data_IF_650980370313
#
_entry.id   IF_650980370313
#
_cell.length_a   1.000
_cell.length_b   1.000
_cell.length_c   1.000
_cell.angle_alpha   90.00
_cell.angle_beta   90.00
_cell.angle_gamma   90.00
#
_symmetry.space_group_name_H-M   'P 1'
#
loop_
_entity.id
_entity.type
_entity.pdbx_description
1 polymer ?
#
# COMPACT_ATOMS: atom_id res chain seq x y z
N UNK A 1 1.86 -3.77 26.99
CA UNK A 1 1.93 -3.88 25.90
C UNK A 1 3.20 -2.92 25.42
N UNK A 2 3.27 -1.82 26.18
CA UNK A 2 3.69 -0.43 25.35
C UNK A 2 5.37 -1.03 25.62
N UNK A 3 6.10 -1.50 26.53
CA UNK A 3 7.29 -1.74 26.62
C UNK A 3 7.76 -2.88 25.68
N UNK A 4 7.31 -3.42 25.56
CA UNK A 4 7.83 -4.46 24.04
C UNK A 4 8.20 -3.84 23.29
N UNK A 5 7.32 -2.64 22.59
CA UNK A 5 6.80 -1.44 21.94
C UNK A 5 8.70 -0.82 21.70
N UNK A 6 8.89 -0.26 22.69
CA UNK A 6 9.92 0.94 23.67
C UNK A 6 10.81 -0.02 23.11
N UNK A 7 11.52 -1.59 23.25
CA UNK A 7 12.80 -2.01 23.63
C UNK A 7 12.75 -1.88 21.71
N UNK A 8 11.98 -2.12 20.69
CA UNK A 8 11.85 -2.39 19.43
C UNK A 8 12.15 -1.11 18.55
N UNK A 9 12.35 -0.06 19.62
CA UNK A 9 11.87 1.35 18.65
C UNK A 9 12.79 1.52 17.38
N UNK A 10 13.96 0.81 17.62
CA UNK A 10 15.56 1.05 17.06
C UNK A 10 15.30 -0.15 15.70
N UNK A 11 14.32 -0.94 15.79
CA UNK A 11 14.76 -2.01 14.73
C UNK A 11 13.18 -1.55 13.75
N UNK A 12 13.85 -1.71 12.24
CA UNK A 12 12.85 -1.04 11.24
C UNK A 12 13.42 -1.98 10.27
N UNK A 13 12.17 -2.48 9.14
CA UNK A 13 12.40 -3.33 7.93
C UNK A 13 13.47 -2.31 6.96
N UNK A 14 12.82 -1.23 6.84
CA UNK A 14 13.68 -0.43 5.92
C UNK A 14 13.17 -0.56 4.61
N UNK A 15 12.92 0.72 3.75
CA UNK A 15 12.29 0.60 2.62
C UNK A 15 13.35 -0.57 1.67
N UNK A 16 14.47 -0.07 1.49
CA UNK A 16 15.65 -0.83 0.69
C UNK A 16 15.58 -2.32 0.73
N UNK A 17 15.04 -3.14 1.89
CA UNK A 17 14.88 -4.69 2.20
C UNK A 17 13.02 -5.16 1.89
N UNK A 18 12.24 -3.90 0.88
CA UNK A 18 11.22 -4.03 0.57
C UNK A 18 11.03 -5.20 -0.81
N UNK A 19 9.70 -5.46 -1.40
CA UNK A 19 10.00 -6.46 -3.06
C UNK A 19 10.13 -5.05 -3.71
N UNK A 20 9.42 -3.89 -3.70
CA UNK A 20 9.61 -3.01 -4.46
C UNK A 20 10.91 -2.07 -4.36
N UNK A 21 11.89 -2.95 -3.69
CA UNK A 21 13.06 -1.79 -3.88
C UNK A 21 14.52 -2.44 -4.48
N UNK A 22 13.50 -3.50 -5.55
CA UNK A 22 14.31 -4.20 -6.64
C UNK A 22 14.58 -3.74 -7.81
N UNK A 23 15.13 -4.29 -8.70
CA UNK A 23 15.35 -3.28 -9.88
C UNK A 23 13.72 -4.15 -10.91
N UNK A 24 13.14 -3.38 -11.52
CA UNK A 24 12.14 -3.49 -12.27
C UNK A 24 10.39 -2.81 -11.79
N UNK A 25 11.20 -1.98 -10.76
CA UNK A 25 9.93 -1.07 -10.21
C UNK A 25 10.36 0.60 -10.51
N UNK A 26 11.34 1.06 -10.81
CA UNK A 26 11.79 1.79 -11.44
C UNK A 26 10.51 2.61 -12.59
N UNK A 27 10.24 3.37 -12.45
CA UNK A 27 9.55 4.36 -13.63
C UNK A 27 9.56 5.60 -13.41
N UNK A 28 8.87 6.48 -14.18
CA UNK A 28 9.03 8.20 -14.44
C UNK A 28 7.51 8.16 -12.65
N UNK A 29 8.01 9.30 -11.63
CA UNK A 29 7.00 9.59 -10.82
C UNK A 29 6.14 10.63 -11.42
N UNK A 30 5.31 9.50 -12.27
CA UNK A 30 4.24 10.50 -13.08
C UNK A 30 2.99 10.58 -12.42
N UNK A 31 2.61 9.70 -11.61
CA UNK A 31 1.29 9.40 -10.71
C UNK A 31 1.23 10.53 -9.42
N UNK A 32 0.40 11.36 -9.84
CA UNK A 32 0.16 11.91 -8.29
C UNK A 32 -0.82 11.51 -7.39
N UNK A 33 -0.79 10.89 -6.39
CA UNK A 33 -2.01 10.20 -5.75
C UNK A 33 -2.45 11.76 -4.26
N UNK A 34 -3.07 11.89 -4.10
CA UNK A 34 -3.33 12.62 -2.92
C UNK A 34 -4.65 11.99 -2.24
N UNK A 35 -5.13 12.39 -1.09
CA UNK A 35 -5.87 11.82 0.01
C UNK A 35 -6.36 12.90 0.97
N UNK A 36 -8.03 12.82 1.06
CA UNK A 36 -8.71 14.52 1.91
C UNK A 36 -8.45 13.73 3.24
N UNK A 37 -7.89 12.71 3.56
CA UNK A 37 -7.61 12.64 5.31
C UNK A 37 -6.46 12.58 5.83
N UNK A 38 -5.21 12.64 4.93
CA UNK A 38 -4.25 13.27 5.50
C UNK A 38 -2.98 13.60 4.40
N UNK A 39 -2.20 14.24 4.44
CA UNK A 39 -1.09 14.78 3.38
C UNK A 39 -0.07 14.09 3.11
N UNK A 40 0.95 14.21 2.36
CA UNK A 40 1.84 13.56 2.09
C UNK A 40 2.92 13.37 3.44
N UNK A 41 3.50 12.33 3.83
CA UNK A 41 4.09 12.38 5.30
C UNK A 41 3.03 12.07 6.53
N UNK A 42 1.75 13.36 6.14
CA UNK A 42 1.33 13.06 7.37
C UNK A 42 0.41 12.68 8.12
N UNK A 43 -0.13 12.61 9.21
CA UNK A 43 -0.78 11.56 10.31
C UNK A 43 -1.88 11.34 9.74
N UNK A 44 -2.36 9.97 9.26
CA UNK A 44 -3.34 9.19 8.82
C UNK A 44 -4.47 8.88 10.28
N UNK A 45 -5.40 9.43 9.75
CA UNK A 45 -6.76 9.17 11.00
C UNK A 45 -6.85 8.04 11.42
N UNK A 46 -7.04 7.71 12.62
CA UNK A 46 -7.65 6.56 13.73
C UNK A 46 -8.30 5.71 13.57
N UNK A 47 -9.37 6.22 12.59
CA UNK A 47 -10.56 5.91 11.83
C UNK A 47 -9.74 5.17 11.14
N UNK A 48 -9.22 5.23 10.34
CA UNK A 48 -8.49 4.18 9.00
C UNK A 48 -7.45 2.98 9.49
N UNK A 49 -7.30 3.58 10.72
CA UNK A 49 -6.48 2.20 11.38
C UNK A 49 -6.98 0.96 11.42
N UNK A 50 -5.52 -0.45 11.70
CA UNK A 50 -6.85 -1.41 11.35
C UNK A 50 -7.40 -1.95 12.29
N UNK A 51 -8.04 -3.32 12.81
CA UNK A 51 -9.21 -3.84 13.40
C UNK A 51 -8.81 -3.85 15.04
N UNK A 52 -9.19 -3.50 15.93
CA UNK A 52 -9.43 -3.64 17.28
C UNK A 52 -8.04 -2.18 17.92
N UNK A 53 -7.68 -0.94 15.97
CA UNK A 53 -6.99 0.09 16.69
C UNK A 53 -8.37 1.34 15.94
N UNK A 54 -8.72 1.45 15.39
CA UNK A 54 -9.55 1.47 14.39
C UNK A 54 -10.83 1.18 14.21
N UNK A 55 -10.98 1.56 13.33
CA UNK A 55 -12.35 0.82 12.19
C UNK A 55 -12.38 0.04 10.96
N UNK A 56 -11.02 -0.03 10.53
CA UNK A 56 -10.58 0.23 9.10
C UNK A 56 -10.89 0.17 7.69
N UNK A 57 -11.36 1.06 7.99
CA UNK A 57 -11.99 1.33 6.30
C UNK A 57 -10.49 1.94 5.73
N UNK A 58 -10.51 1.99 4.20
CA UNK A 58 -9.33 2.67 3.78
C UNK A 58 -9.60 4.39 3.51
N UNK A 59 -8.37 4.97 3.84
CA UNK A 59 -8.68 6.35 3.32
C UNK A 59 -8.93 6.36 1.51
N UNK A 60 -9.86 7.61 1.75
CA UNK A 60 -9.98 8.29 0.28
C UNK A 60 -8.85 8.08 -0.46
N UNK A 61 -8.44 8.14 -1.84
CA UNK A 61 -7.71 8.04 -2.78
C UNK A 61 -7.85 8.77 -4.05
N UNK A 62 -7.23 9.63 -4.82
CA UNK A 62 -7.35 10.03 -5.94
C UNK A 62 -6.09 10.04 -6.50
N UNK A 63 -6.33 9.89 -7.74
CA UNK A 63 -4.98 10.13 -8.83
C UNK A 63 -4.73 10.80 -9.83
N UNK A 64 -3.96 11.10 -10.74
CA UNK A 64 -3.78 11.63 -11.80
C UNK A 64 -2.28 11.54 -11.97
N UNK A 65 -2.39 11.25 -13.82
CA UNK A 65 -1.12 11.41 -14.52
C UNK A 65 -0.98 9.59 -15.00
N UNK A 66 -2.03 9.22 -14.51
CA UNK A 66 -1.75 7.94 -15.59
C UNK A 66 -1.61 7.55 -16.73
N UNK A 67 -0.62 7.35 -17.60
CA UNK A 67 -0.24 6.96 -19.00
C UNK A 67 -1.26 6.33 -19.91
N UNK A 68 -1.77 6.80 -21.20
CA UNK A 68 -2.75 6.38 -21.87
C UNK A 68 -2.55 4.89 -22.19
N UNK A 69 -1.48 4.44 -22.48
CA UNK A 69 -1.11 2.86 -22.64
C UNK A 69 -0.93 2.45 -21.47
N UNK A 70 -1.59 2.81 -19.93
CA UNK A 70 -1.83 1.58 -19.08
C UNK A 70 -3.11 0.58 -19.36
N UNK A 71 -2.67 -0.45 -18.99
CA UNK A 71 -4.04 -1.51 -19.08
C UNK A 71 -3.89 -1.95 -18.11
N UNK A 72 -3.21 -1.98 -16.88
CA UNK A 72 -4.32 -2.25 -15.69
C UNK A 72 -3.51 -1.05 -14.41
N UNK A 73 -3.73 -0.77 -13.14
CA UNK A 73 -3.03 -0.05 -12.09
C UNK A 73 -2.77 -1.14 -11.43
N UNK A 74 -1.70 -1.37 -10.11
CA UNK A 74 -1.47 -1.73 -9.43
C UNK A 74 -1.13 -1.13 -8.03
N UNK A 75 -2.03 -1.25 -6.89
CA UNK A 75 -1.90 -0.59 -5.62
C UNK A 75 -1.45 -1.07 -4.58
N UNK A 76 -0.34 -0.87 -4.06
CA UNK A 76 0.24 -1.41 -2.84
C UNK A 76 0.89 -0.53 -2.02
N UNK A 77 0.06 -1.20 -0.70
CA UNK A 77 0.42 -0.49 0.74
C UNK A 77 1.18 -1.32 1.91
N UNK A 78 2.46 -0.59 1.69
CA UNK A 78 3.16 -1.09 2.68
C UNK A 78 3.77 -0.26 4.01
N UNK A 79 4.89 -1.17 4.93
CA UNK A 79 4.58 -0.85 6.29
C UNK A 79 6.40 -0.98 5.70
N UNK A 80 7.07 0.24 6.48
CA UNK A 80 8.12 -0.11 5.94
C UNK A 80 9.32 -0.10 7.50
N UNK A 81 8.35 0.37 8.60
CA UNK A 81 9.24 0.26 10.10
C UNK A 81 8.68 -0.73 10.87
N UNK A 82 7.81 -1.51 10.71
CA UNK A 82 8.08 -2.48 11.42
C UNK A 82 8.99 -3.17 11.85
N UNK A 83 8.87 -3.50 12.87
CA UNK A 83 10.31 -4.55 13.61
C UNK A 83 10.41 -6.22 13.23
N UNK A 84 10.63 -6.13 11.44
CA UNK A 84 10.70 -7.39 10.80
C UNK A 84 11.95 -7.39 10.19
N UNK A 85 12.34 -8.52 9.52
CA UNK A 85 13.57 -8.41 8.23
C UNK A 85 13.24 -7.79 7.06
N UNK A 86 11.99 -7.13 6.54
CA UNK A 86 11.55 -6.50 5.45
C UNK A 86 10.24 -5.95 5.32
N UNK A 87 9.53 -5.36 5.32
CA UNK A 87 8.78 -4.00 5.10
C UNK A 87 7.70 -5.17 4.74
N UNK A 88 6.08 -4.85 5.46
CA UNK A 88 4.97 -5.49 5.56
C UNK A 88 4.29 -5.24 4.53
N UNK A 89 3.93 -5.88 3.50
CA UNK A 89 3.03 -5.52 2.37
C UNK A 89 1.06 -5.70 3.44
N UNK A 90 0.80 -4.64 3.69
CA UNK A 90 -0.74 -4.67 4.13
C UNK A 90 -1.95 -4.73 3.09
N UNK A 91 -1.68 -3.85 1.82
CA UNK A 91 -2.59 -4.29 0.79
C UNK A 91 -2.17 -4.64 -0.78
N UNK A 92 -2.66 -5.12 -1.04
CA UNK A 92 -2.40 -5.52 -2.72
C UNK A 92 -3.33 -5.71 -3.55
N UNK A 93 -3.39 -5.19 -4.85
CA UNK A 93 -4.75 -4.96 -5.43
C UNK A 93 -4.01 -4.62 -6.66
N UNK A 94 -5.07 -5.10 -7.69
CA UNK A 94 -5.24 -4.91 -9.39
C UNK A 94 -6.66 -3.72 -9.44
N UNK A 95 -6.28 -3.25 -10.41
CA UNK A 95 -7.20 -1.66 -10.43
C UNK A 95 -7.77 -1.57 -12.37
N UNK A 96 -8.50 -1.68 -12.51
CA UNK A 96 -9.01 -1.32 -13.79
C UNK A 96 -8.34 -0.02 -14.40
N UNK A 97 -8.03 0.12 -15.04
CA UNK A 97 -7.05 1.51 -15.67
C UNK A 97 -8.29 2.57 -15.73
N UNK A 98 -9.24 2.23 -16.05
CA UNK A 98 -10.44 3.36 -15.34
C UNK A 98 -10.82 4.27 -14.37
N UNK A 99 -10.11 3.46 -13.32
CA UNK A 99 -10.69 3.96 -12.01
C UNK A 99 -9.65 5.08 -11.47
N UNK A 100 -9.92 6.15 -11.09
CA UNK A 100 -9.02 7.26 -11.02
C UNK A 100 -9.25 7.72 -9.34
N UNK A 101 -9.45 6.74 -8.40
CA UNK A 101 -9.21 6.75 -7.00
C UNK A 101 -10.71 5.98 -6.70
N UNK A 102 -10.93 5.78 -5.17
CA UNK A 102 -11.73 4.97 -4.05
C UNK A 102 -11.61 5.88 -3.12
N UNK A 103 -12.98 6.11 -2.67
CA UNK A 103 -13.48 6.51 -1.63
C UNK A 103 -13.34 6.03 -0.09
N UNK A 104 -14.21 6.77 0.60
CA UNK A 104 -13.39 6.02 2.39
C UNK A 104 -14.28 4.87 2.14
N UNK A 105 -13.25 3.60 2.41
CA UNK A 105 -13.88 2.17 2.23
C UNK A 105 -14.16 1.53 1.61
N UNK A 106 -13.49 1.94 -0.05
CA UNK A 106 -13.31 1.68 -1.60
C UNK A 106 -12.85 0.64 -1.55
N UNK A 107 -11.36 0.32 -0.76
CA UNK A 107 -10.75 -0.25 -0.97
C UNK A 107 -11.27 -1.83 -0.17
N UNK A 108 -12.12 -2.53 -0.81
CA UNK A 108 -12.86 -3.88 -0.10
C UNK A 108 -12.95 -4.77 -1.20
N UNK A 109 -13.08 -5.84 -0.59
CA UNK A 109 -13.52 -7.19 -1.61
C UNK A 109 -15.22 -7.07 -1.85
N UNK A 110 -14.99 -7.45 -3.23
CA UNK A 110 -16.62 -6.73 -3.65
C UNK A 110 -16.38 -5.63 -4.59
N UNK A 111 -15.79 -4.42 -4.41
CA UNK A 111 -15.49 -3.10 -4.78
C UNK A 111 -15.37 -3.31 -6.32
N UNK A 112 -16.53 -2.71 -7.49
CA UNK A 112 -16.19 -2.56 -8.58
C UNK A 112 -14.61 -2.38 -9.23
N UNK A 113 -14.40 -2.75 -9.79
CA UNK A 113 -12.62 -2.58 -11.17
C UNK A 113 -11.34 -2.73 -9.81
N UNK A 114 -11.66 -3.61 -8.62
CA UNK A 114 -11.07 -3.76 -7.86
C UNK A 114 -10.66 -5.16 -7.47
N UNK A 115 -9.58 -5.65 -7.98
CA UNK A 115 -9.26 -7.46 -7.64
C UNK A 115 -8.13 -7.37 -6.56
N UNK A 116 -8.58 -7.81 -5.68
CA UNK A 116 -7.31 -8.03 -4.36
C UNK A 116 -6.58 -9.51 -4.44
N UNK A 117 -5.47 -9.46 -4.34
CA UNK A 117 -4.23 -10.18 -4.09
C UNK A 117 -3.97 -10.60 -2.80
N UNK A 118 -4.12 -11.96 -1.97
CA UNK A 118 -3.67 -12.02 -0.91
C UNK A 118 -2.08 -11.14 -0.58
N UNK A 119 -2.59 -10.11 0.70
CA UNK A 119 -1.13 -9.56 1.03
C UNK A 119 -0.29 -10.52 2.54
N UNK A 120 0.77 -9.64 3.10
CA UNK A 120 1.04 -10.65 4.30
C UNK A 120 -0.23 -11.00 5.28
N UNK A 121 0.16 -11.55 5.86
CA UNK A 121 -0.34 -12.24 7.48
C UNK A 121 -1.87 -11.95 6.75
N UNK A 122 -2.02 -12.66 6.16
CA UNK A 122 -2.93 -13.37 4.53
C UNK A 122 -4.40 -12.05 4.02
N UNK A 123 -4.16 -10.82 4.58
CA UNK A 123 -4.92 -9.95 4.34
C UNK A 123 -5.33 -10.11 2.73
N UNK A 124 -6.56 -10.01 2.49
CA UNK A 124 -7.33 -9.67 1.19
C UNK A 124 -8.50 -8.25 1.53
N UNK A 125 -8.26 -7.12 0.78
CA UNK A 125 -8.74 -5.95 0.88
C UNK A 125 -7.21 -5.03 2.05
N UNK A 126 -8.20 -3.72 2.51
CA UNK A 126 -7.18 -2.73 3.06
C UNK A 126 -7.10 -3.37 4.12
N UNK A 127 -5.82 -3.35 5.22
CA UNK A 127 -5.22 -3.66 6.38
C UNK A 127 -4.69 -2.11 6.51
N UNK A 128 -5.27 -1.80 7.33
CA UNK A 128 -5.02 -0.24 8.06
C UNK A 128 -3.63 -0.39 8.97
N UNK A 129 -3.54 0.32 9.62
CA UNK A 129 -2.03 0.89 10.92
C UNK A 129 -2.66 -0.06 11.44
N UNK A 130 -1.44 -0.80 12.36
CA UNK A 130 -1.52 -1.59 13.60
C UNK A 130 -0.18 -1.71 14.48
N UNK A 131 0.77 -0.52 14.94
CA UNK A 131 1.77 -1.01 15.02
C UNK A 131 1.83 -1.21 16.40
N UNK A 132 3.35 -1.93 16.86
CA UNK A 132 3.23 -2.40 18.49
C UNK A 132 3.12 -0.92 19.05
N UNK A 133 2.48 -1.21 20.19
CA UNK A 133 2.30 -0.12 21.00
C UNK A 133 3.19 0.22 21.74
N UNK A 134 3.79 1.75 21.84
CA UNK A 134 5.17 2.30 21.69
C UNK A 134 6.14 1.94 21.01
N UNK A 135 6.18 1.45 20.04
CA UNK A 135 7.16 1.13 18.86
C UNK A 135 7.28 2.54 18.68
N UNK A 136 6.70 3.60 18.58
CA UNK A 136 6.52 5.03 17.34
C UNK A 136 5.84 4.98 16.05
N UNK A 137 5.96 6.12 15.61
CA UNK A 137 5.26 6.33 14.20
C UNK A 137 5.96 5.05 13.37
N UNK A 138 4.96 4.84 12.39
CA UNK A 138 5.47 3.61 11.27
C UNK A 138 4.80 4.57 9.95
N UNK A 139 5.52 4.12 9.01
CA UNK A 139 5.03 5.18 7.75
C UNK A 139 4.76 3.96 6.58
N UNK A 140 3.28 4.14 6.24
CA UNK A 140 2.44 3.73 5.52
C UNK A 140 2.65 4.03 4.41
N UNK A 141 3.03 3.81 3.32
CA UNK A 141 3.23 3.90 1.90
C UNK A 141 2.57 3.40 0.77
N UNK A 142 1.53 4.22 0.36
CA UNK A 142 0.69 3.42 -0.41
C UNK A 142 0.95 4.19 -2.05
N UNK A 143 1.61 2.89 -2.86
CA UNK A 143 2.45 3.14 -4.13
C UNK A 143 1.25 2.57 -5.11
N UNK A 144 1.50 3.51 -6.02
CA UNK A 144 0.60 3.14 -7.29
C UNK A 144 1.03 3.12 -8.49
N UNK A 145 0.90 2.05 -9.59
CA UNK A 145 1.99 1.31 -10.89
C UNK A 145 1.08 1.34 -11.47
N UNK A 146 1.32 2.29 -12.79
CA UNK A 146 0.54 1.92 -14.32
C UNK A 146 1.44 0.37 -15.12
N UNK A 147 0.67 0.20 -14.89
CA UNK A 147 1.19 -1.39 -16.46
C UNK A 147 0.87 -1.31 -17.64
N UNK A 148 1.64 -1.82 -18.37
CA UNK A 148 1.45 -1.72 -20.00
C UNK A 148 0.82 -2.93 -20.53
N UNK A 149 0.79 -3.86 -19.34
CA UNK A 149 0.24 -5.07 -19.94
C UNK A 149 -0.87 -5.77 -18.57
N UNK A 150 -1.72 -6.80 -19.20
CA UNK A 150 -2.96 -6.99 -18.42
C UNK A 150 -2.47 -8.11 -17.82
N UNK A 151 -2.91 -8.48 -16.43
CA UNK A 151 -2.61 -8.97 -15.39
C UNK A 151 -3.75 -10.11 -14.82
N UNK A 152 -3.10 -11.31 -15.47
CA UNK A 152 -4.03 -12.71 -15.23
C UNK A 152 -5.11 -12.58 -13.51
N UNK A 153 -6.13 -13.17 -13.74
CA UNK A 153 -7.00 -13.50 -13.10
C UNK A 153 -6.32 -14.62 -12.51
N UNK A 154 -5.59 -15.93 -12.84
CA UNK A 154 -5.18 -16.37 -12.18
C UNK A 154 -3.90 -16.50 -11.31
N UNK A 155 -3.13 -15.06 -11.84
CA UNK A 155 -2.37 -14.29 -10.51
C UNK A 155 -3.27 -13.64 -9.04
N UNK A 156 -2.50 -14.95 -8.19
CA UNK A 156 -3.33 -14.71 -7.17
C UNK A 156 -2.36 -14.76 -5.95
N UNK A 157 -1.05 -14.34 -6.01
CA UNK A 157 -0.40 -14.55 -4.81
C UNK A 157 0.61 -12.92 -5.39
N UNK A 158 1.10 -12.51 -4.32
CA UNK A 158 1.58 -11.53 -4.37
C UNK A 158 3.14 -11.58 -5.02
N UNK A 159 3.77 -12.72 -5.10
CA UNK A 159 4.94 -12.89 -5.02
C UNK A 159 4.60 -13.13 -6.76
N UNK A 160 4.06 -13.90 -7.45
CA UNK A 160 3.15 -13.97 -8.59
C UNK A 160 3.15 -12.42 -9.06
N UNK A 161 2.07 -11.99 -8.67
CA UNK A 161 1.80 -10.48 -9.11
C UNK A 161 2.91 -9.66 -9.44
N UNK A 162 4.18 -9.78 -8.04
CA UNK A 162 4.99 -8.52 -8.23
C UNK A 162 6.44 -9.64 -9.38
N UNK A 163 6.14 -10.54 -9.49
CA UNK A 163 7.13 -10.90 -11.20
C UNK A 163 6.41 -10.64 -12.08
N UNK A 164 5.02 -10.45 -12.17
CA UNK A 164 4.42 -10.35 -13.42
C UNK A 164 4.55 -8.50 -13.77
N UNK A 165 4.70 -8.08 -12.63
CA UNK A 165 4.74 -6.38 -13.01
C UNK A 165 5.98 -5.34 -13.43
N UNK A 166 7.09 -6.35 -12.69
CA UNK A 166 8.44 -6.21 -13.19
C UNK A 166 8.98 -5.97 -14.17
N UNK A 167 9.57 -4.96 -14.74
CA UNK A 167 9.71 -4.76 -16.19
C UNK A 167 8.84 -3.90 -16.23
N UNK A 168 7.64 -4.36 -16.37
CA UNK A 168 6.39 -3.74 -16.76
C UNK A 168 5.90 -1.91 -16.29
N UNK A 169 6.51 -1.63 -15.54
CA UNK A 169 5.72 -0.31 -15.06
C UNK A 169 6.31 1.19 -15.80
N UNK A 170 5.60 1.44 -16.39
CA UNK A 170 4.80 2.72 -17.18
C UNK A 170 5.51 3.85 -16.67
N UNK A 171 4.81 4.21 -15.29
CA UNK A 171 5.10 5.28 -14.06
C UNK A 171 4.23 4.47 -13.21
N UNK A 172 4.63 5.51 -11.95
CA UNK A 172 4.63 5.50 -10.68
C UNK A 172 3.82 6.27 -10.15
N UNK A 173 3.08 6.32 -8.67
CA UNK A 173 3.02 7.58 -7.71
C UNK A 173 3.27 6.90 -6.16
N UNK A 174 3.15 7.74 -5.57
CA UNK A 174 3.76 7.68 -4.48
C UNK A 174 3.07 8.79 -2.98
N UNK A 175 2.26 8.17 -2.00
CA UNK A 175 1.58 8.78 -0.68
C UNK A 175 1.99 7.99 0.82
N UNK A 176 2.65 9.06 1.32
CA UNK A 176 2.86 8.24 2.33
C UNK A 176 2.24 8.76 3.65
N UNK A 177 1.48 8.02 4.39
CA UNK A 177 0.67 8.42 5.69
C UNK A 177 2.06 8.04 6.94
N UNK A 178 1.27 8.53 7.98
CA UNK A 178 2.27 7.74 9.07
C UNK A 178 1.09 7.53 10.34
N UNK A 179 1.65 6.43 11.20
CA UNK A 179 0.71 5.96 12.34
C UNK A 179 1.37 5.66 13.36
N UNK A 180 1.01 6.58 14.63
CA UNK A 180 1.87 6.45 15.91
C UNK A 180 0.67 5.93 16.68
N UNK A 181 0.99 4.14 17.17
CA UNK A 181 0.40 3.90 18.84
C UNK A 181 0.49 4.29 19.80
N UNK A 182 0.60 5.22 20.62
CA UNK A 182 1.18 5.52 21.73
C UNK A 182 -0.06 4.78 23.34
#
# INVERSE_FOLDING_TARGET
>A
MALRGRLLRGVRAGAHRGPLARNGFEAPAAIMITSTAFDDGGAMPRSSAGKGVGDNPSPPLRWDGTPPETRQLVLVIDDIDVPLPRPLLHTVAVLDPTVDGVDAGGLRPGASGIRFVRADLGHCGYAGPRPIAGHGAHRYRFHLFAIDKPIADSVTTRKALLATISGHVLARGLLTGTYDRS
#
